data_IF_827673772535
#
_entry.id   IF_827673772535
#
_cell.length_a   1.000
_cell.length_b   1.000
_cell.length_c   1.000
_cell.angle_alpha   90.00
_cell.angle_beta   90.00
_cell.angle_gamma   90.00
#
_symmetry.space_group_name_H-M   'P 1'
#
loop_
_entity.id
_entity.type
_entity.pdbx_description
1 polymer ?
#
# COMPACT_ATOMS: atom_id res chain seq x y z
N UNK A 1 8.22 -11.94 4.26
CA UNK A 1 6.22 -10.83 3.42
C UNK A 1 6.41 -10.01 2.12
N UNK A 2 7.65 -9.34 1.49
CA UNK A 2 6.59 -8.76 0.19
C UNK A 2 7.14 -10.09 -0.39
N UNK A 3 8.01 -11.50 -0.78
CA UNK A 3 7.75 -12.34 -1.62
C UNK A 3 6.26 -13.07 -0.70
N UNK A 4 6.37 -13.56 0.20
CA UNK A 4 5.22 -13.92 0.50
C UNK A 4 3.86 -13.50 -0.31
N UNK A 5 4.02 -11.84 0.00
CA UNK A 5 2.31 -11.14 -0.71
C UNK A 5 2.47 -11.79 -2.46
N UNK A 6 3.66 -12.12 -3.00
CA UNK A 6 4.29 -12.26 -4.39
C UNK A 6 3.80 -13.52 -4.60
N UNK A 7 3.86 -14.62 -3.40
CA UNK A 7 3.78 -15.97 -3.75
C UNK A 7 2.28 -16.50 -3.26
N UNK A 8 1.66 -15.40 -2.75
CA UNK A 8 -0.02 -15.82 -2.36
C UNK A 8 -0.14 -16.68 -0.82
N UNK A 9 1.25 -16.36 0.27
CA UNK A 9 0.85 -17.11 1.26
C UNK A 9 0.47 -16.37 2.64
N UNK A 10 0.33 -14.91 1.70
CA UNK A 10 -0.33 -14.22 2.27
C UNK A 10 -1.22 -13.25 1.32
N UNK A 11 -2.24 -12.67 2.32
CA UNK A 11 -3.26 -11.95 1.02
C UNK A 11 -3.11 -10.31 0.96
N UNK A 12 -2.60 -9.35 2.41
CA UNK A 12 -2.14 -8.41 2.57
C UNK A 12 -1.05 -8.37 3.10
N UNK A 13 -0.14 -7.07 2.87
CA UNK A 13 1.15 -6.91 3.84
C UNK A 13 0.76 -5.43 4.08
N UNK A 14 1.68 -4.90 5.04
CA UNK A 14 1.57 -3.60 5.42
C UNK A 14 3.39 -3.44 5.36
N UNK A 15 4.02 -2.77 4.32
CA UNK A 15 4.85 -2.53 4.16
C UNK A 15 5.31 -1.06 3.91
N UNK A 16 6.71 -0.50 4.15
CA UNK A 16 7.04 0.78 3.61
C UNK A 16 6.77 1.24 2.30
N UNK A 17 6.54 2.46 2.08
CA UNK A 17 6.47 3.06 0.46
C UNK A 17 7.58 2.90 -0.25
N UNK A 18 8.85 3.19 0.01
CA UNK A 18 9.95 3.33 -0.42
C UNK A 18 10.49 1.43 -1.23
N UNK A 19 9.76 0.42 -0.24
CA UNK A 19 10.16 -1.00 -0.99
C UNK A 19 8.86 -1.44 -1.36
N UNK A 20 7.47 -1.14 -1.48
CA UNK A 20 6.79 -1.57 -2.07
C UNK A 20 6.15 -0.97 -2.94
N UNK A 21 6.49 0.81 -3.50
CA UNK A 21 6.40 1.45 -4.35
C UNK A 21 6.62 0.83 -5.82
N UNK A 22 8.25 0.67 -6.03
CA UNK A 22 8.12 -0.08 -7.38
C UNK A 22 7.37 -1.16 -8.01
N UNK A 23 7.10 -2.37 -7.16
CA UNK A 23 6.50 -3.40 -7.47
C UNK A 23 4.92 -3.35 -7.88
N UNK A 24 4.28 -1.72 -6.64
CA UNK A 24 2.83 -0.95 -7.05
C UNK A 24 2.95 -0.18 -8.39
N UNK A 25 3.66 -0.10 -9.40
CA UNK A 25 4.19 0.94 -10.28
C UNK A 25 4.27 0.00 -11.31
N UNK A 26 4.93 -1.36 -10.70
CA UNK A 26 4.93 -2.45 -12.02
C UNK A 26 3.83 -3.06 -11.95
N UNK A 27 2.78 -2.97 -11.41
CA UNK A 27 1.66 -3.56 -11.41
C UNK A 27 1.71 -4.92 -11.04
N UNK A 28 2.82 -5.05 -10.49
CA UNK A 28 2.82 -6.82 -9.59
C UNK A 28 2.17 -7.10 -8.17
N UNK A 29 1.97 -5.69 -8.08
CA UNK A 29 1.04 -5.45 -6.42
C UNK A 29 0.12 -3.92 -6.72
N UNK A 30 -1.13 -4.30 -5.82
CA UNK A 30 -2.07 -3.40 -5.83
C UNK A 30 -2.03 -2.67 -4.51
N UNK A 31 -1.68 -1.40 -4.46
CA UNK A 31 -1.55 -0.68 -3.36
C UNK A 31 -3.05 -0.48 -3.42
N UNK A 32 -3.43 -0.48 -1.77
CA UNK A 32 -5.35 -0.50 -1.20
C UNK A 32 -5.02 0.86 -0.45
N UNK A 33 -4.38 1.18 0.03
CA UNK A 33 -3.97 2.29 0.97
C UNK A 33 -2.86 2.41 1.52
N UNK A 34 -2.87 3.71 1.73
CA UNK A 34 -1.59 4.46 2.72
C UNK A 34 -1.78 4.87 3.94
N UNK A 35 -0.61 4.63 5.25
CA UNK A 35 -1.29 5.04 6.37
C UNK A 35 -0.89 6.07 6.91
N UNK A 36 -0.47 6.95 6.40
CA UNK A 36 0.03 8.31 5.95
C UNK A 36 -1.54 9.04 6.56
N UNK A 37 -1.18 10.39 7.11
CA UNK A 37 -3.17 11.37 7.01
C UNK A 37 -3.25 11.43 6.00
N UNK A 38 -2.17 11.94 4.71
CA UNK A 38 -2.74 12.32 3.46
C UNK A 38 -2.26 10.99 2.54
N UNK A 39 -2.66 11.63 1.63
CA UNK A 39 -1.93 10.56 0.07
C UNK A 39 -0.46 11.15 -0.12
N UNK A 40 -0.01 10.32 -0.44
CA UNK A 40 1.67 9.90 -0.84
C UNK A 40 1.76 11.03 -2.30
N UNK A 41 2.73 12.01 -2.14
CA UNK A 41 3.14 12.68 -3.78
C UNK A 41 3.24 11.54 -4.34
N UNK A 42 3.92 10.54 -4.32
CA UNK A 42 4.43 9.65 -5.13
C UNK A 42 3.27 9.10 -5.92
N UNK A 43 2.85 8.66 -5.25
CA UNK A 43 0.76 7.79 -5.12
C UNK A 43 -0.29 8.16 -5.15
N UNK A 44 -0.65 9.42 -6.08
CA UNK A 44 -1.62 9.93 -5.54
C UNK A 44 -3.00 9.15 -6.21
N UNK A 45 -3.01 8.12 -6.58
CA UNK A 45 -4.13 7.28 -6.69
C UNK A 45 -4.57 6.23 -5.46
N UNK A 46 -3.19 6.50 -4.72
CA UNK A 46 -4.36 5.55 -3.71
C UNK A 46 -4.66 6.41 -2.34
N UNK A 47 -5.56 6.26 -2.29
CA UNK A 47 -6.03 7.13 -0.82
C UNK A 47 -5.35 6.63 0.43
N UNK A 48 -5.36 7.28 1.44
CA UNK A 48 -5.21 7.08 2.31
C UNK A 48 -5.89 5.90 3.37
N UNK A 49 -5.44 5.52 4.40
CA UNK A 49 -6.49 4.45 5.07
C UNK A 49 -7.65 5.47 5.92
N UNK A 50 -7.31 6.39 6.63
CA UNK A 50 -8.14 7.41 6.79
C UNK A 50 -9.31 8.20 6.43
N UNK A 51 -8.87 8.17 4.50
CA UNK A 51 -10.26 8.81 3.57
C UNK A 51 -10.87 7.52 3.74
N UNK A 52 -10.79 6.11 3.87
CA UNK A 52 -11.36 4.86 3.78
C UNK A 52 -12.45 4.65 4.52
N UNK A 53 -12.28 5.36 5.80
CA UNK A 53 -13.44 5.26 7.00
C UNK A 53 -12.31 4.85 8.65
N UNK A 54 -11.18 4.36 8.06
CA UNK A 54 -10.67 4.20 9.38
C UNK A 54 -10.18 5.25 9.79
N UNK A 55 -11.19 6.35 10.61
CA UNK A 55 -10.54 7.47 11.25
C UNK A 55 -9.68 7.09 12.61
N UNK A 56 -8.81 7.70 13.35
CA UNK A 56 -8.58 7.39 14.49
C UNK A 56 -7.21 6.05 14.15
N UNK A 57 -6.84 5.62 13.25
CA UNK A 57 -5.45 4.84 13.52
C UNK A 57 -4.52 5.38 14.00
#
# INVERSE_FOLDING_TARGET
MLTDLMGGSVHVALSHTPVSGPHVKSGRMRGIGITDHERSSTFPTIPSVAEQGLTGY
#
